data_IF_091388270578
#
_entry.id   IF_091388270578
#
_cell.length_a   1.000
_cell.length_b   1.000
_cell.length_c   1.000
_cell.angle_alpha   90.00
_cell.angle_beta   90.00
_cell.angle_gamma   90.00
#
_symmetry.space_group_name_H-M   'P 1'
#
loop_
_entity.id
_entity.type
_entity.pdbx_description
1 polymer ?
#
# COMPACT_ATOMS: atom_id res chain seq x y z
N UNK A 1 -29.93 25.26 -20.32
CA UNK A 1 -29.14 23.96 -19.79
C UNK A 1 -30.08 23.07 -18.66
N UNK A 2 -30.23 22.17 -19.17
CA UNK A 2 -30.71 21.44 -18.47
C UNK A 2 -29.87 21.04 -16.91
N UNK A 3 -30.42 21.14 -15.70
CA UNK A 3 -29.06 20.64 -14.95
C UNK A 3 -29.39 19.18 -14.67
N UNK A 4 -28.14 18.90 -14.11
CA UNK A 4 -28.35 17.34 -13.88
C UNK A 4 -29.04 16.86 -13.18
N UNK A 5 -30.06 15.82 -13.15
CA UNK A 5 -30.80 14.90 -12.00
C UNK A 5 -30.15 14.55 -10.99
N UNK A 6 -28.37 14.29 -11.35
CA UNK A 6 -28.01 13.90 -10.21
C UNK A 6 -26.75 14.60 -9.80
N UNK A 7 -26.53 14.78 -8.80
CA UNK A 7 -24.90 15.95 -8.69
C UNK A 7 -24.27 14.92 -7.43
N UNK A 8 -22.83 14.83 -8.14
CA UNK A 8 -21.66 14.24 -7.05
C UNK A 8 -21.23 15.46 -5.90
N UNK A 9 -21.27 14.76 -4.24
CA UNK A 9 -21.27 15.20 -3.29
C UNK A 9 -19.67 15.16 -2.83
N UNK A 10 -19.29 13.95 -2.87
CA UNK A 10 -17.87 13.42 -2.06
C UNK A 10 -17.32 12.33 -3.60
N UNK A 11 -16.21 12.10 -3.06
CA UNK A 11 -15.15 11.21 -3.72
C UNK A 11 -13.89 10.47 -2.81
N UNK A 12 -14.03 9.17 -2.60
CA UNK A 12 -13.26 8.70 -1.48
C UNK A 12 -12.87 7.49 -2.17
N UNK A 13 -11.27 7.06 -1.30
CA UNK A 13 -10.47 6.30 -2.03
C UNK A 13 -10.73 5.10 -1.85
N UNK A 14 -12.13 4.55 -1.14
CA UNK A 14 -12.52 3.21 -0.96
C UNK A 14 -13.89 3.45 -0.35
N UNK A 15 -14.54 2.19 -1.04
CA UNK A 15 -15.92 2.03 -0.80
C UNK A 15 -16.71 1.99 0.33
N UNK A 16 -15.67 1.90 1.45
CA UNK A 16 -16.36 1.59 2.78
C UNK A 16 -16.73 2.78 3.14
N UNK A 17 -16.06 3.95 2.87
CA UNK A 17 -16.21 5.60 3.59
C UNK A 17 -16.95 5.91 2.45
N UNK A 18 -17.47 5.44 1.26
CA UNK A 18 -18.48 6.10 0.75
C UNK A 18 -19.85 5.57 1.22
N UNK A 19 -19.53 4.18 1.18
CA UNK A 19 -20.83 3.83 1.98
C UNK A 19 -21.34 4.22 3.48
N UNK A 20 -20.33 4.68 4.14
CA UNK A 20 -20.34 5.16 5.28
C UNK A 20 -21.84 6.67 4.84
N UNK A 21 -20.86 7.53 4.08
CA UNK A 21 -21.65 8.41 4.17
C UNK A 21 -22.72 8.30 3.14
N UNK A 22 -22.89 7.42 2.65
CA UNK A 22 -24.54 6.83 1.96
C UNK A 22 -25.39 6.59 3.17
N UNK A 23 -24.96 5.95 4.07
CA UNK A 23 -26.06 5.33 5.39
C UNK A 23 -25.74 6.69 6.17
N UNK A 24 -25.29 7.71 6.70
CA UNK A 24 -25.66 8.94 7.30
C UNK A 24 -26.29 9.42 6.54
N UNK A 25 -26.20 9.73 4.71
CA UNK A 25 -27.37 10.91 4.08
C UNK A 25 -28.57 9.93 4.24
N UNK A 26 -28.50 8.42 3.93
CA UNK A 26 -30.16 7.80 4.01
C UNK A 26 -30.82 7.86 5.44
N UNK A 27 -29.89 8.06 6.52
CA UNK A 27 -30.49 8.36 7.85
C UNK A 27 -31.49 9.39 8.16
N UNK A 28 -30.80 10.46 7.49
CA UNK A 28 -31.17 12.20 7.20
C UNK A 28 -32.17 12.22 5.97
N UNK A 29 -32.86 10.80 5.25
CA UNK A 29 -34.07 11.11 4.59
C UNK A 29 -33.39 11.25 3.04
N UNK A 30 -32.28 11.44 2.81
CA UNK A 30 -31.71 11.76 1.48
C UNK A 30 -31.46 10.12 0.79
N UNK A 31 -31.75 10.19 -0.44
CA UNK A 31 -31.00 9.22 -1.21
C UNK A 31 -29.86 9.33 -2.11
N UNK A 32 -28.98 8.50 -1.51
CA UNK A 32 -27.94 8.45 -2.14
C UNK A 32 -27.49 7.49 -2.76
N UNK A 33 -26.44 7.75 -3.88
CA UNK A 33 -25.94 6.28 -4.68
C UNK A 33 -24.51 6.27 -4.66
N UNK A 34 -23.89 5.22 -4.53
CA UNK A 34 -22.47 5.27 -4.99
C UNK A 34 -22.08 4.91 -5.84
N UNK A 35 -21.06 5.30 -6.94
CA UNK A 35 -20.84 4.90 -8.23
C UNK A 35 -18.96 4.43 -8.06
N UNK A 36 -18.70 3.40 -8.92
CA UNK A 36 -17.37 3.00 -8.66
C UNK A 36 -16.92 2.25 -7.48
N UNK A 37 -17.98 1.53 -6.88
CA UNK A 37 -17.61 0.95 -5.69
C UNK A 37 -17.29 -0.85 -6.29
N UNK A 38 -18.47 -1.02 -6.96
CA UNK A 38 -18.07 -2.61 -8.02
C UNK A 38 -16.49 -2.67 -8.43
N UNK A 39 -16.69 -1.36 -9.38
CA UNK A 39 -15.10 -1.37 -9.94
C UNK A 39 -14.03 -1.67 -8.84
N UNK A 40 -13.77 -1.17 -7.99
CA UNK A 40 -12.75 -0.72 -6.82
C UNK A 40 -12.85 -2.49 -6.60
N UNK A 41 -13.75 -3.16 -5.74
CA UNK A 41 -13.51 -4.76 -5.26
C UNK A 41 -13.13 -5.45 -6.43
N UNK A 42 -13.60 -5.07 -7.64
CA UNK A 42 -13.29 -6.43 -8.78
C UNK A 42 -11.96 -5.66 -9.39
N UNK A 43 -11.39 -4.61 -9.29
CA UNK A 43 -10.05 -4.80 -9.88
C UNK A 43 -9.25 -3.61 -8.87
N UNK A 44 -9.07 -4.05 -8.04
CA UNK A 44 -8.04 -3.79 -6.67
C UNK A 44 -6.83 -2.61 -7.42
N UNK A 45 -6.34 -3.44 -8.09
CA UNK A 45 -5.07 -2.59 -9.02
C UNK A 45 -5.08 -1.00 -9.25
N UNK A 46 -6.57 -1.25 -10.10
CA UNK A 46 -6.84 -0.24 -10.94
C UNK A 46 -8.04 0.76 -10.69
N UNK A 47 -8.17 0.96 -9.76
CA UNK A 47 -9.51 1.42 -8.63
C UNK A 47 -9.08 2.82 -9.00
N UNK A 48 -7.82 3.36 -8.09
CA UNK A 48 -7.29 4.55 -7.88
C UNK A 48 -7.02 5.65 -9.47
N UNK A 49 -6.97 4.74 -10.38
CA UNK A 49 -6.77 5.24 -11.82
C UNK A 49 -7.94 5.53 -12.41
N UNK A 50 -9.13 5.08 -11.99
CA UNK A 50 -10.32 5.35 -12.51
C UNK A 50 -11.40 6.34 -12.11
N UNK A 51 -10.53 7.17 -11.21
CA UNK A 51 -11.35 8.27 -10.56
C UNK A 51 -11.51 8.43 -9.01
N UNK A 52 -11.79 7.26 -8.63
CA UNK A 52 -11.97 6.75 -6.93
C UNK A 52 -13.75 6.63 -6.98
N UNK A 53 -13.96 6.26 -5.76
CA UNK A 53 -15.35 6.35 -5.32
C UNK A 53 -16.27 7.15 -5.13
N UNK A 54 -17.54 7.36 -5.78
CA UNK A 54 -18.10 8.94 -5.83
C UNK A 54 -19.77 8.55 -4.96
N UNK A 55 -19.99 9.68 -4.09
CA UNK A 55 -21.24 9.77 -3.69
C UNK A 55 -22.28 10.52 -4.23
N UNK A 56 -22.92 10.22 -4.98
CA UNK A 56 -23.88 11.32 -5.76
C UNK A 56 -25.81 10.73 -5.25
N UNK A 57 -26.03 12.40 -5.21
CA UNK A 57 -27.74 12.57 -4.34
C UNK A 57 -28.16 13.37 -5.49
N UNK A 58 -29.85 13.26 -5.53
CA UNK A 58 -30.81 13.91 -6.68
C UNK A 58 -30.22 15.48 -6.53
N UNK A 59 -30.19 16.65 -7.05
CA UNK A 59 -29.90 17.78 -7.47
C UNK A 59 -30.64 18.60 -6.35
N UNK A 60 -31.83 18.25 -6.04
CA UNK A 60 -33.02 19.09 -5.23
C UNK A 60 -31.91 18.93 -3.52
N UNK A 61 -31.65 17.71 -3.37
CA UNK A 61 -31.06 17.55 -1.99
C UNK A 61 -29.52 17.58 -2.01
N UNK A 62 -29.24 18.20 -3.13
CA UNK A 62 -27.37 18.13 -2.92
C UNK A 62 -26.85 19.07 -2.17
N UNK A 63 -27.62 20.39 -1.46
CA UNK A 63 -27.25 21.39 -0.75
C UNK A 63 -27.69 20.89 0.87
N UNK A 64 -28.01 20.30 0.68
CA UNK A 64 -28.14 19.57 2.67
C UNK A 64 -27.51 18.83 2.70
N UNK A 65 -26.98 17.70 1.58
CA UNK A 65 -26.16 16.45 1.69
C UNK A 65 -25.20 17.17 2.10
N UNK A 66 -24.48 18.78 1.45
CA UNK A 66 -23.01 18.85 1.56
C UNK A 66 -22.78 19.26 2.80
N UNK A 67 -24.16 20.24 4.03
CA UNK A 67 -24.26 20.60 4.80
C UNK A 67 -23.75 19.72 6.45
N UNK A 68 -24.91 18.04 5.45
CA UNK A 68 -24.27 16.75 6.51
C UNK A 68 -22.56 16.41 6.58
N UNK A 69 -22.50 16.40 4.81
CA UNK A 69 -21.47 15.90 5.00
C UNK A 69 -20.03 16.64 5.80
N UNK A 70 -20.12 17.76 5.70
CA UNK A 70 -19.27 19.34 6.68
C UNK A 70 -19.56 18.84 8.12
N UNK A 71 -20.82 18.38 8.71
CA UNK A 71 -20.91 18.30 9.81
C UNK A 71 -20.34 17.19 9.88
N UNK A 72 -20.30 16.12 9.75
CA UNK A 72 -19.51 15.01 9.68
C UNK A 72 -17.92 15.21 10.11
N UNK A 73 -17.33 15.72 8.84
CA UNK A 73 -16.12 16.12 8.56
C UNK A 73 -15.43 16.25 10.00
N UNK A 74 -16.10 17.42 10.31
CA UNK A 74 -16.24 18.73 11.57
C UNK A 74 -15.84 17.44 12.73
N UNK A 75 -17.26 16.44 12.98
CA UNK A 75 -16.99 15.87 14.16
C UNK A 75 -16.03 14.43 13.66
N UNK A 76 -15.17 14.31 12.52
CA UNK A 76 -13.88 13.48 12.52
C UNK A 76 -13.00 14.28 12.84
N UNK A 77 -12.87 15.85 12.48
CA UNK A 77 -11.57 16.17 12.80
C UNK A 77 -10.75 15.71 13.66
N UNK A 78 -9.17 15.53 13.63
CA UNK A 78 -8.88 14.99 14.66
C UNK A 78 -8.81 15.96 15.97
N UNK A 79 -9.14 15.41 16.67
CA UNK A 79 -8.77 16.41 18.77
C UNK A 79 -7.82 17.05 18.57
N UNK A 80 -8.74 18.35 18.63
CA UNK A 80 -7.94 19.65 18.46
C UNK A 80 -6.79 19.54 19.57
N UNK A 81 -6.40 19.25 19.96
CA UNK A 81 -5.56 19.31 21.21
C UNK A 81 -4.28 17.87 21.10
N UNK A 82 -3.13 18.69 21.91
CA UNK A 82 -2.10 17.29 22.36
C UNK A 82 -2.33 16.47 23.37
N UNK A 83 -1.44 15.59 23.18
CA UNK A 83 -1.98 14.40 24.64
C UNK A 83 -2.15 15.22 25.82
N UNK A 84 -2.72 14.67 26.59
CA UNK A 84 -2.76 15.19 28.03
C UNK A 84 -2.62 14.44 28.84
N UNK A 85 -1.89 14.99 30.34
CA UNK A 85 -1.51 14.23 31.23
C UNK A 85 -2.43 13.93 32.17
N UNK A 86 -2.61 13.40 32.87
CA UNK A 86 -3.64 12.50 33.97
C UNK A 86 -3.03 12.69 35.45
N UNK A 87 -3.32 13.76 35.77
CA UNK A 87 -2.70 13.76 36.93
C UNK A 87 -2.86 13.72 38.28
N UNK A 88 -3.97 11.86 38.37
CA UNK A 88 -4.17 11.21 39.25
C UNK A 88 -3.41 9.77 39.10
N UNK A 89 -3.03 9.83 37.66
CA UNK A 89 -2.10 8.24 37.75
C UNK A 89 -1.03 8.48 37.05
N UNK A 90 -0.92 10.06 36.69
CA UNK A 90 0.41 10.60 36.18
C UNK A 90 0.78 9.86 34.66
N UNK A 91 -0.05 9.51 33.78
CA UNK A 91 -0.32 8.92 32.52
C UNK A 91 -0.45 10.28 31.68
N UNK A 92 0.54 10.04 30.46
CA UNK A 92 0.04 10.37 29.22
C UNK A 92 -0.87 9.60 28.06
N UNK A 93 -2.03 10.55 28.07
CA UNK A 93 -2.93 9.93 27.14
C UNK A 93 -3.28 10.79 26.00
N UNK A 94 -3.63 10.03 24.49
CA UNK A 94 -3.75 10.42 23.47
C UNK A 94 -5.07 11.78 23.56
N UNK A 95 -5.20 12.58 22.71
CA UNK A 95 -6.03 13.79 23.09
C UNK A 95 -7.44 13.28 22.17
N UNK A 96 -7.60 12.17 21.70
CA UNK A 96 -8.77 11.33 21.33
C UNK A 96 -9.35 10.77 22.27
N UNK A 97 -8.62 10.50 23.34
CA UNK A 97 -9.84 10.16 24.88
C UNK A 97 -10.27 11.34 25.65
N UNK A 98 -11.28 11.08 26.09
CA UNK A 98 -12.17 12.12 26.97
C UNK A 98 -11.94 11.11 28.73
N UNK A 99 -10.93 10.33 28.90
CA UNK A 99 -11.14 9.48 29.91
C UNK A 99 -9.44 9.01 29.65
N UNK A 100 -9.33 8.70 31.40
CA UNK A 100 -7.98 8.28 31.57
C UNK A 100 -7.76 6.61 31.16
N UNK A 101 -7.27 6.13 30.12
CA UNK A 101 -7.10 4.40 29.62
C UNK A 101 -7.02 3.94 31.19
N UNK A 102 -5.91 4.48 31.51
CA UNK A 102 -5.68 3.69 33.09
C UNK A 102 -6.12 3.81 34.35
N UNK A 103 -6.59 5.01 35.21
CA UNK A 103 -7.84 5.29 35.69
C UNK A 103 -8.78 5.29 35.70
N UNK A 104 -9.75 5.89 34.05
CA UNK A 104 -10.97 5.39 33.93
C UNK A 104 -11.85 6.67 34.15
N UNK A 105 -10.59 7.68 34.75
CA UNK A 105 -11.35 9.69 35.45
C UNK A 105 -11.49 10.19 34.23
N UNK A 106 -12.66 11.05 34.29
CA UNK A 106 -12.80 12.27 32.64
C UNK A 106 -11.81 13.10 32.59
N UNK A 107 -11.06 13.39 31.48
CA UNK A 107 -10.60 14.25 31.44
C UNK A 107 -10.23 15.80 31.86
N UNK A 108 -11.72 16.20 32.19
CA UNK A 108 -12.49 17.61 32.51
C UNK A 108 -11.97 17.48 34.18
N UNK A 109 -11.92 16.59 35.07
CA UNK A 109 -11.67 16.23 36.10
C UNK A 109 -10.12 15.92 36.85
N UNK A 110 -9.20 15.66 35.58
CA UNK A 110 -7.91 14.67 36.32
C UNK A 110 -6.70 15.58 35.57
N UNK A 111 -7.08 16.29 34.23
CA UNK A 111 -6.16 16.93 33.44
C UNK A 111 -5.22 17.85 34.28
N UNK A 112 -3.92 17.50 34.07
CA UNK A 112 -3.39 18.29 34.85
C UNK A 112 -1.92 18.84 33.83
N UNK A 113 -1.28 19.59 34.18
CA UNK A 113 -0.42 20.66 33.04
C UNK A 113 0.77 19.39 33.16
N UNK A 114 1.28 19.67 32.07
CA UNK A 114 2.18 18.58 31.45
C UNK A 114 3.42 18.56 32.20
N UNK A 115 4.05 17.68 32.68
CA UNK A 115 5.22 18.08 33.85
C UNK A 115 6.17 18.46 32.40
N UNK A 116 6.38 20.17 33.13
CA UNK A 116 7.66 20.82 32.51
C UNK A 116 8.82 19.99 32.34
N UNK A 117 9.03 19.00 31.70
CA UNK A 117 9.73 18.42 30.93
C UNK A 117 11.02 18.02 32.81
N UNK A 118 10.31 16.71 32.69
CA UNK A 118 11.36 16.10 33.52
C UNK A 118 12.47 15.84 33.08
N UNK A 119 13.46 16.79 33.49
CA UNK A 119 14.99 16.85 33.08
C UNK A 119 15.42 15.53 32.44
N UNK A 120 14.96 15.22 31.09
CA UNK A 120 15.03 14.22 30.18
C UNK A 120 16.38 15.10 30.07
N UNK A 121 17.99 14.89 30.28
CA UNK A 121 19.02 15.25 30.48
C UNK A 121 19.01 14.86 28.33
N UNK A 122 19.27 16.20 28.00
CA UNK A 122 19.51 15.96 26.95
C UNK A 122 21.08 15.34 26.34
N UNK A 123 20.86 14.46 25.52
CA UNK A 123 22.22 13.64 25.17
C UNK A 123 22.91 12.07 26.07
N UNK A 124 21.85 11.34 26.48
CA UNK A 124 22.08 10.15 26.35
C UNK A 124 21.68 9.50 24.51
N UNK A 125 22.94 9.89 23.87
CA UNK A 125 22.31 8.70 22.54
C UNK A 125 22.01 7.25 23.57
N UNK A 126 20.80 7.26 22.58
CA UNK A 126 20.32 5.66 23.19
C UNK A 126 21.58 4.80 22.44
N UNK A 127 22.67 4.43 22.50
CA UNK A 127 23.32 3.12 22.73
C UNK A 127 22.53 2.62 22.03
N UNK A 128 22.22 2.20 21.26
CA UNK A 128 21.10 1.23 20.57
C UNK A 128 21.48 0.32 21.22
N UNK A 129 20.55 -0.22 22.40
CA UNK A 129 20.60 -1.63 22.80
C UNK A 129 20.40 -2.80 22.25
N UNK A 130 21.35 -3.17 21.50
CA UNK A 130 21.97 -4.36 20.66
C UNK A 130 20.05 -5.07 20.75
N UNK A 131 19.44 -5.17 20.19
CA UNK A 131 18.43 -6.07 20.22
C UNK A 131 18.69 -7.21 20.64
N UNK A 132 18.43 -7.56 22.02
CA UNK A 132 18.97 -8.89 22.65
C UNK A 132 17.21 -9.53 22.46
N UNK A 133 16.77 -9.23 22.42
CA UNK A 133 15.58 -10.34 21.11
C UNK A 133 16.13 -10.69 19.97
N UNK A 134 17.41 -10.91 19.25
CA UNK A 134 17.99 -11.68 18.41
C UNK A 134 18.25 -12.88 19.16
N UNK A 135 17.63 -12.90 20.79
CA UNK A 135 17.34 -14.75 20.93
C UNK A 135 16.78 -15.53 20.28
N UNK A 136 17.40 -16.25 19.35
CA UNK A 136 16.61 -17.05 18.41
C UNK A 136 15.39 -17.61 18.91
N UNK A 137 14.53 -17.04 18.07
CA UNK A 137 13.09 -17.52 18.53
C UNK A 137 13.22 -18.95 19.12
N UNK A 138 12.87 -19.60 20.33
CA UNK A 138 12.69 -21.23 20.01
C UNK A 138 12.51 -21.76 19.22
N UNK A 139 13.49 -22.90 18.83
CA UNK A 139 12.98 -23.75 17.59
C UNK A 139 12.06 -23.95 17.50
N UNK A 140 11.35 -24.14 18.53
CA UNK A 140 10.08 -25.03 18.72
C UNK A 140 9.21 -24.46 19.74
N UNK A 141 8.01 -23.71 19.19
CA UNK A 141 6.82 -23.29 20.02
C UNK A 141 6.34 -24.11 20.96
N UNK A 142 6.48 -24.28 22.22
CA UNK A 142 5.94 -25.84 22.89
C UNK A 142 4.71 -25.85 22.84
N UNK A 143 4.12 -27.02 22.05
CA UNK A 143 2.71 -27.12 21.98
C UNK A 143 2.45 -27.91 23.54
N UNK A 144 1.66 -27.13 24.55
CA UNK A 144 1.61 -27.48 25.33
C UNK A 144 -0.24 -28.35 25.18
N UNK A 145 -0.65 -29.31 25.25
CA UNK A 145 -1.70 -30.58 24.86
C UNK A 145 -2.56 -29.61 26.27
N UNK A 146 -2.43 -29.41 27.71
CA UNK A 146 -3.44 -29.39 28.61
C UNK A 146 -3.50 -26.89 28.67
N UNK A 147 -3.33 -26.33 27.59
CA UNK A 147 -3.58 -25.30 27.09
C UNK A 147 -5.18 -25.54 26.71
N UNK A 148 -6.11 -24.95 27.16
CA UNK A 148 -7.56 -24.92 26.73
C UNK A 148 -7.63 -24.11 25.44
N UNK A 149 -6.69 -23.19 25.74
CA UNK A 149 -6.70 -21.97 24.46
C UNK A 149 -6.01 -22.09 23.21
N UNK A 150 -5.44 -22.96 23.16
CA UNK A 150 -4.85 -23.70 21.97
C UNK A 150 -5.26 -23.69 21.21
N UNK A 151 -5.29 -23.22 19.87
CA UNK A 151 -6.33 -23.07 18.79
C UNK A 151 -5.99 -24.43 17.80
N UNK A 152 -7.24 -24.84 17.11
CA UNK A 152 -7.61 -25.88 16.74
C UNK A 152 -6.59 -26.87 15.45
N UNK A 153 -6.09 -24.93 14.81
CA UNK A 153 -4.94 -25.63 13.63
C UNK A 153 -3.49 -25.78 14.01
N UNK A 154 -3.44 -25.73 15.45
CA UNK A 154 -1.79 -26.17 15.96
C UNK A 154 -1.79 -27.89 16.18
N UNK A 155 -3.12 -28.31 16.18
CA UNK A 155 -3.20 -30.10 15.35
C UNK A 155 -2.57 -30.20 14.13
N UNK A 156 -2.35 -29.45 13.07
CA UNK A 156 -1.83 -29.80 11.52
C UNK A 156 -0.06 -30.25 12.02
N UNK A 157 -0.09 -31.28 11.78
CA UNK A 157 0.82 -32.24 11.53
C UNK A 157 2.25 -31.46 11.09
N UNK A 158 3.26 -30.52 11.74
CA UNK A 158 4.47 -29.91 11.14
C UNK A 158 4.59 -30.38 9.70
N UNK A 159 3.80 -29.99 8.90
CA UNK A 159 4.18 -29.88 7.42
C UNK A 159 5.63 -29.00 7.40
N UNK A 160 6.38 -30.30 6.73
CA UNK A 160 8.07 -29.91 6.41
C UNK A 160 8.19 -28.68 5.92
N UNK A 161 8.33 -27.78 7.24
CA UNK A 161 8.43 -26.36 7.20
C UNK A 161 8.75 -25.86 6.00
N UNK A 162 8.18 -25.32 5.19
CA UNK A 162 7.98 -24.88 3.67
C UNK A 162 9.50 -23.99 3.48
N UNK A 163 10.76 -24.47 3.04
CA UNK A 163 11.85 -24.20 2.98
C UNK A 163 11.66 -22.53 2.94
N UNK A 164 12.17 -21.87 3.95
CA UNK A 164 11.66 -20.23 4.27
C UNK A 164 12.05 -19.86 2.82
N UNK A 165 10.98 -19.42 1.90
CA UNK A 165 11.09 -19.09 0.28
C UNK A 165 12.93 -18.10 0.65
N UNK A 166 13.62 -18.05 -0.14
CA UNK A 166 14.99 -17.54 -0.06
C UNK A 166 14.52 -16.00 -0.42
N UNK A 167 14.61 -15.68 0.86
CA UNK A 167 13.90 -14.02 0.32
C UNK A 167 13.95 -13.12 -1.09
N UNK A 168 12.92 -14.13 -1.52
CA UNK A 168 13.09 -13.77 -3.26
C UNK A 168 13.35 -11.72 -3.62
N UNK A 169 14.20 -11.34 -4.29
CA UNK A 169 14.10 -10.44 -4.41
C UNK A 169 13.03 -9.76 -5.29
N UNK A 170 11.66 -9.37 -4.72
CA UNK A 170 10.50 -9.12 -5.22
C UNK A 170 10.71 -7.95 -6.37
N UNK A 171 11.73 -7.41 -6.37
CA UNK A 171 11.63 -6.01 -7.03
C UNK A 171 12.57 -6.43 -8.05
N UNK A 172 13.68 -7.24 -7.71
CA UNK A 172 14.70 -7.75 -8.46
C UNK A 172 12.92 -8.59 -9.92
N UNK A 173 12.54 -9.52 -9.25
CA UNK A 173 11.60 -10.03 -10.65
C UNK A 173 10.58 -8.90 -11.21
N UNK A 174 10.17 -8.28 -10.50
CA UNK A 174 9.42 -6.64 -11.24
C UNK A 174 10.17 -6.55 -12.06
N UNK A 175 11.20 -6.20 -12.06
CA UNK A 175 12.26 -5.35 -13.45
C UNK A 175 12.33 -6.44 -14.36
N UNK A 176 12.57 -8.15 -14.02
CA UNK A 176 12.59 -8.99 -14.97
C UNK A 176 11.32 -8.96 -15.87
N UNK A 177 9.93 -8.86 -15.05
CA UNK A 177 8.27 -8.96 -16.00
C UNK A 177 8.89 -7.25 -16.91
N UNK A 178 9.05 -6.01 -17.02
CA UNK A 178 9.61 -4.92 -16.82
C UNK A 178 10.48 -5.60 -18.46
N UNK A 179 11.42 -5.92 -18.13
CA UNK A 179 12.75 -6.59 -19.19
C UNK A 179 11.79 -7.24 -20.41
N UNK A 180 11.39 -8.34 -20.19
CA UNK A 180 10.71 -9.04 -20.98
C UNK A 180 9.46 -8.37 -21.88
N UNK A 181 8.73 -7.65 -21.29
CA UNK A 181 7.64 -6.56 -21.51
C UNK A 181 8.17 -5.52 -22.50
N UNK A 182 9.58 -4.97 -22.44
CA UNK A 182 10.12 -4.27 -22.74
C UNK A 182 10.56 -5.04 -23.94
N UNK A 183 11.26 -5.48 -24.32
CA UNK A 183 12.35 -7.00 -25.61
C UNK A 183 10.97 -6.90 -26.46
N UNK A 184 9.63 -7.62 -25.78
CA UNK A 184 8.74 -7.70 -26.90
C UNK A 184 8.11 -6.54 -27.83
N UNK A 185 7.71 -5.26 -26.89
CA UNK A 185 7.37 -4.34 -27.34
C UNK A 185 9.20 -3.75 -28.56
N UNK A 186 10.03 -3.41 -28.03
CA UNK A 186 10.71 -3.70 -28.91
C UNK A 186 11.19 -3.88 -30.14
N UNK A 187 10.66 -5.12 -30.51
CA UNK A 187 11.05 -5.74 -31.47
C UNK A 187 10.07 -5.22 -32.63
N UNK A 188 8.85 -4.39 -32.22
CA UNK A 188 7.87 -4.03 -33.20
C UNK A 188 8.28 -2.31 -33.38
N UNK A 189 8.23 -1.83 -32.70
CA UNK A 189 7.74 -0.73 -32.31
C UNK A 189 8.94 0.78 -32.26
N UNK A 190 9.68 0.57 -31.65
CA UNK A 190 11.16 0.91 -31.58
C UNK A 190 11.83 0.47 -30.74
N UNK A 191 12.67 -0.48 -31.93
CA UNK A 191 13.86 -1.38 -31.29
C UNK A 191 15.09 -1.01 -31.16
N UNK A 192 15.90 0.61 -31.51
CA UNK A 192 16.91 0.81 -30.59
C UNK A 192 16.75 1.25 -29.11
N UNK A 193 15.50 2.12 -29.05
CA UNK A 193 15.58 2.92 -27.58
C UNK A 193 14.58 1.56 -26.40
N UNK A 194 14.02 0.63 -27.22
CA UNK A 194 13.52 -0.06 -26.13
C UNK A 194 14.14 -1.50 -25.83
N UNK A 195 15.31 -1.60 -26.65
CA UNK A 195 15.77 -2.67 -26.44
C UNK A 195 17.16 -2.37 -25.50
N UNK A 196 17.71 -0.79 -25.34
CA UNK A 196 18.51 -0.58 -24.72
C UNK A 196 18.46 -0.26 -23.19
N UNK A 197 16.85 0.33 -23.06
CA UNK A 197 15.79 -0.18 -21.71
C UNK A 197 16.26 -1.41 -21.42
N UNK A 198 15.42 -2.48 -22.33
CA UNK A 198 15.45 -4.09 -21.58
C UNK A 198 16.98 -4.14 -20.92
N UNK A 199 17.83 -3.90 -21.78
CA UNK A 199 19.10 -4.49 -21.69
C UNK A 199 19.38 -3.85 -19.99
N UNK A 200 19.27 -2.59 -19.87
CA UNK A 200 19.46 -1.62 -19.08
C UNK A 200 18.88 -2.58 -17.54
N UNK A 201 17.63 -3.17 -17.63
CA UNK A 201 16.73 -3.88 -16.85
C UNK A 201 17.22 -5.13 -16.19
N UNK A 202 17.93 -5.69 -17.47
CA UNK A 202 17.94 -7.10 -17.35
C UNK A 202 19.68 -6.60 -16.21
N UNK A 203 20.27 -5.78 -16.38
CA UNK A 203 21.60 -5.60 -15.72
C UNK A 203 21.58 -5.39 -14.72
N UNK A 204 20.16 -4.15 -13.90
CA UNK A 204 19.98 -4.24 -13.07
C UNK A 204 19.34 -4.94 -12.02
N UNK A 205 19.01 -6.00 -12.77
CA UNK A 205 18.13 -7.20 -12.11
C UNK A 205 19.26 -7.72 -11.35
N UNK A 206 20.31 -8.33 -12.18
CA UNK A 206 21.67 -8.45 -12.14
C UNK A 206 22.35 -8.31 -10.60
N UNK A 207 22.34 -7.16 -10.78
CA UNK A 207 23.13 -6.65 -9.77
C UNK A 207 22.60 -6.65 -8.25
N UNK A 208 20.84 -6.71 -8.47
CA UNK A 208 20.80 -7.09 -7.34
C UNK A 208 20.28 -8.22 -6.90
N UNK A 209 20.23 -9.11 -7.50
CA UNK A 209 20.29 -10.37 -7.12
C UNK A 209 20.92 -11.65 -8.19
N UNK A 210 21.95 -12.74 -7.86
CA UNK A 210 22.11 -13.73 -8.48
C UNK A 210 21.05 -14.91 -8.36
N UNK A 211 20.12 -14.68 -7.60
CA UNK A 211 19.17 -16.12 -7.61
C UNK A 211 18.24 -15.96 -8.09
N UNK A 212 17.39 -16.14 -9.17
CA UNK A 212 16.12 -16.01 -9.55
C UNK A 212 15.09 -16.86 -9.59
N UNK A 213 13.74 -16.57 -9.70
CA UNK A 213 12.96 -18.02 -9.73
C UNK A 213 13.08 -18.74 -11.02
N UNK A 214 12.32 -20.08 -11.02
CA UNK A 214 12.52 -20.71 -12.28
C UNK A 214 11.81 -19.96 -13.27
N UNK A 215 10.86 -19.44 -12.98
CA UNK A 215 10.28 -18.36 -13.99
C UNK A 215 10.78 -17.33 -14.09
N UNK A 216 11.53 -16.56 -12.81
CA UNK A 216 12.33 -15.26 -13.69
C UNK A 216 13.72 -15.63 -14.40
N UNK A 217 13.94 -16.50 -14.13
CA UNK A 217 15.42 -17.29 -15.14
C UNK A 217 15.12 -17.99 -16.32
N UNK A 218 13.61 -17.98 -16.55
CA UNK A 218 12.95 -18.32 -18.40
C UNK A 218 13.21 -16.97 -18.74
N UNK A 219 12.53 -15.83 -18.12
CA UNK A 219 12.03 -14.74 -18.47
C UNK A 219 13.40 -13.79 -18.68
N UNK A 220 14.71 -13.83 -18.12
CA UNK A 220 16.01 -13.23 -18.09
C UNK A 220 16.05 -13.79 -19.39
N UNK A 221 16.41 -14.99 -19.79
CA UNK A 221 17.12 -15.91 -20.73
C UNK A 221 16.05 -15.31 -21.96
N UNK A 222 15.38 -15.54 -22.01
CA UNK A 222 14.25 -15.19 -23.14
C UNK A 222 14.43 -13.69 -23.58
N UNK A 223 13.97 -12.39 -22.82
CA UNK A 223 14.37 -11.18 -22.88
C UNK A 223 15.93 -10.98 -23.31
N UNK A 224 17.00 -11.37 -22.92
CA UNK A 224 18.34 -11.33 -23.67
C UNK A 224 18.40 -12.03 -24.66
N UNK A 225 17.56 -12.98 -25.29
CA UNK A 225 17.76 -13.75 -26.63
C UNK A 225 17.14 -12.55 -27.85
N UNK A 226 16.14 -12.71 -27.12
CA UNK A 226 15.16 -11.29 -27.94
C UNK A 226 15.80 -9.70 -28.51
N UNK A 227 16.83 -9.47 -26.83
CA UNK A 227 17.20 -8.12 -27.39
C UNK A 227 18.75 -8.72 -28.69
N UNK A 228 19.18 -9.91 -28.42
CA UNK A 228 19.99 -10.25 -29.21
C UNK A 228 19.84 -10.42 -30.55
N UNK A 229 18.57 -11.15 -30.64
CA UNK A 229 17.99 -11.21 -31.82
C UNK A 229 17.72 -10.18 -32.94
N UNK A 230 17.07 -9.06 -32.01
CA UNK A 230 16.25 -7.76 -32.47
C UNK A 230 17.49 -7.24 -32.80
N UNK A 231 19.34 -6.70 -31.73
CA UNK A 231 20.40 -6.45 -32.66
C UNK A 231 20.90 -6.36 -33.52
N UNK A 232 20.64 -7.98 -33.93
CA UNK A 232 21.40 -8.62 -35.26
C UNK A 232 20.87 -8.06 -36.24
N UNK A 233 19.16 -8.40 -36.74
CA UNK A 233 18.04 -7.80 -37.31
C UNK A 233 18.45 -6.10 -37.80
N UNK A 234 18.36 -5.75 -37.18
CA UNK A 234 18.76 -3.81 -37.22
C UNK A 234 20.06 -3.98 -37.44
N UNK A 235 20.82 -4.31 -36.72
CA UNK A 235 22.26 -4.20 -37.26
C UNK A 235 22.34 -4.95 -38.90
N UNK A 236 21.98 -5.98 -39.30
CA UNK A 236 22.04 -6.12 -40.50
C UNK A 236 21.52 -5.28 -41.32
N UNK A 237 20.01 -4.64 -41.13
CA UNK A 237 18.98 -4.06 -41.75
C UNK A 237 19.96 -2.45 -42.41
N UNK A 238 20.67 -1.77 -41.05
CA UNK A 238 21.24 -0.69 -41.55
C UNK A 238 22.66 -1.36 -42.43
N UNK A 239 22.97 -2.54 -41.78
CA UNK A 239 24.51 -2.26 -43.16
C UNK A 239 24.12 -2.45 -44.41
N UNK A 240 23.00 -3.13 -44.81
CA UNK A 240 22.27 -3.02 -46.07
C UNK A 240 22.28 -1.85 -46.81
N UNK A 241 21.03 -1.29 -46.17
CA UNK A 241 20.75 0.48 -46.18
C UNK A 241 22.04 1.26 -46.33
N UNK A 242 23.07 1.38 -45.41
CA UNK A 242 24.04 2.20 -45.43
C UNK A 242 25.38 1.59 -46.28
N UNK A 243 25.35 -0.04 -46.88
CA UNK A 243 26.28 -0.01 -48.26
C UNK A 243 26.19 1.13 -49.10
N UNK A 244 27.73 1.94 -49.40
CA UNK A 244 27.97 2.22 -50.50
C UNK A 244 27.79 1.63 -51.59
N UNK A 245 26.82 1.93 -52.81
CA UNK A 245 26.82 1.36 -53.93
C UNK A 245 28.33 2.06 -54.91
N UNK A 246 28.87 0.73 -54.65
CA UNK A 246 30.14 1.00 -55.58
C UNK A 246 29.60 0.89 -56.95
N UNK A 247 29.63 2.01 -57.86
CA UNK A 247 29.62 2.13 -59.05
C UNK A 247 30.27 2.09 -60.18
#
# INVERSE_FOLDING_TARGET
>A
MSTPEFQRIASYANAADADHLKAVLQGHGIRAFVEGGDLQTSLSYIGSALGGVHVTVHSVDAEKAIEIKQELSQESHEPTGGPWFCGECEEIVDAGFQVCWKCGQDRSEVEAAMPATADLDDEEEEEYLSDDNDQPLPDRAHFDESNPYASPQAKVKSAEKPRKPTEINEEAEAMLVRAWRAAIIGLTFMPILANIYSMYMLFAALKETNEFTPEGNWRFNGAFFLNMLSGIAWGAFFYFLYRPVVV
#
